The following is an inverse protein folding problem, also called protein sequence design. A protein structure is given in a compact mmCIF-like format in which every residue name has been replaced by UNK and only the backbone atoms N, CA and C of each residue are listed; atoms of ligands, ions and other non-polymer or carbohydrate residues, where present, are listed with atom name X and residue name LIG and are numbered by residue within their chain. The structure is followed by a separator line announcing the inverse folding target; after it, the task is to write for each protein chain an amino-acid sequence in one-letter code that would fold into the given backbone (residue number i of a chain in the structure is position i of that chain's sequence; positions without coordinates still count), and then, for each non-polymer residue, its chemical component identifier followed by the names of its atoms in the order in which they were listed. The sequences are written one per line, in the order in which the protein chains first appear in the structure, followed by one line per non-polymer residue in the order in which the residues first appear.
data_IF_800335326898
#
_entry.id   IF_800335326898
#
_cell.length_a   1.000
_cell.length_b   1.000
_cell.length_c   1.000
_cell.angle_alpha   90.00
_cell.angle_beta   90.00
_cell.angle_gamma   90.00
#
_symmetry.space_group_name_H-M   'P 1'
#
loop_
_entity.id
_entity.type
_entity.pdbx_description
1 polymer ?
#
# COMPACT_ATOMS: atom_id res chain seq x y z
N UNK A 1 3.63 -8.94 -7.98
CA UNK A 1 2.74 -8.50 -7.03
C UNK A 1 3.68 -7.15 -6.37
N UNK A 2 2.81 -6.23 -5.72
CA UNK A 2 3.27 -4.54 -6.28
C UNK A 2 4.14 -4.30 -5.29
N UNK A 3 4.53 -5.03 -4.52
CA UNK A 3 5.74 -4.32 -3.92
C UNK A 3 7.31 -4.82 -4.35
N UNK A 4 7.07 -5.44 -5.29
CA UNK A 4 8.12 -5.93 -6.36
C UNK A 4 8.11 -5.20 -7.42
N UNK A 5 6.47 -4.61 -8.08
CA UNK A 5 6.68 -3.99 -9.30
C UNK A 5 5.70 -2.80 -8.99
N UNK A 6 6.30 -1.73 -8.45
CA UNK A 6 6.03 -0.41 -8.13
C UNK A 6 5.62 0.32 -9.05
N UNK A 7 5.78 -0.05 -10.40
CA UNK A 7 5.55 0.94 -11.40
C UNK A 7 4.31 0.22 -11.55
N UNK A 8 3.28 -0.57 -11.14
CA UNK A 8 1.88 -1.23 -11.20
C UNK A 8 1.36 -0.15 -10.57
N UNK A 9 1.69 0.43 -9.51
CA UNK A 9 0.72 1.01 -8.51
C UNK A 9 -0.01 1.95 -9.09
N UNK A 10 -1.68 2.13 -8.67
CA UNK A 10 -2.49 2.39 -9.64
C UNK A 10 -2.84 4.03 -9.13
N UNK A 11 -1.84 4.75 -8.55
CA UNK A 11 -1.72 5.66 -8.39
C UNK A 11 -0.34 6.54 -9.13
N UNK A 12 0.16 6.10 -9.61
CA UNK A 12 1.18 6.36 -11.06
C UNK A 12 0.48 6.93 -11.66
N UNK A 13 -0.32 8.01 -11.53
CA UNK A 13 -0.56 9.00 -11.96
C UNK A 13 -0.49 10.65 -12.57
N UNK A 14 -0.60 11.10 -13.87
CA UNK A 14 -0.05 12.56 -13.63
C UNK A 14 -1.46 13.48 -13.33
N UNK A 15 -1.33 14.33 -12.99
CA UNK A 15 -2.92 15.45 -12.12
C UNK A 15 -2.99 16.74 -13.09
N UNK A 16 -3.91 16.79 -13.58
CA UNK A 16 -4.60 18.13 -14.37
C UNK A 16 -4.20 19.69 -13.63
N UNK A 17 -3.52 20.08 -13.24
CA UNK A 17 -2.87 21.32 -11.95
C UNK A 17 -4.68 21.86 -11.42
N UNK A 18 -4.22 22.25 -10.51
CA UNK A 18 -5.69 22.71 -10.02
C UNK A 18 -7.42 22.01 -10.49
N UNK A 19 -6.85 20.74 -10.77
CA UNK A 19 -8.73 20.08 -10.98
C UNK A 19 -8.68 18.75 -9.56
N UNK A 20 -9.44 18.76 -9.39
CA UNK A 20 -9.32 17.29 -8.47
C UNK A 20 -8.98 16.02 -9.41
N UNK A 21 -8.12 15.04 -9.33
CA UNK A 21 -8.13 13.82 -9.36
C UNK A 21 -8.59 12.46 -8.49
N UNK A 22 -9.40 11.85 -9.04
CA UNK A 22 -9.78 10.26 -8.91
C UNK A 22 -9.68 9.32 -9.23
N UNK A 23 -9.77 8.06 -8.29
CA UNK A 23 -9.46 6.75 -9.32
C UNK A 23 -10.55 6.17 -8.85
N UNK A 24 -11.68 5.98 -9.93
CA UNK A 24 -13.22 5.70 -9.99
C UNK A 24 -13.40 4.73 -9.42
N UNK A 25 -12.24 3.73 -9.99
CA UNK A 25 -12.37 2.23 -9.55
C UNK A 25 -10.85 1.46 -8.98
N UNK A 26 -10.01 0.82 -8.44
CA UNK A 26 -9.42 -0.03 -8.24
C UNK A 26 -9.55 -0.62 -6.98
N UNK A 27 -9.15 -2.14 -6.96
CA UNK A 27 -8.85 -2.81 -6.08
C UNK A 27 -7.81 -4.32 -6.18
N UNK A 28 -7.47 -4.63 -5.18
CA UNK A 28 -6.60 -5.45 -5.09
C UNK A 28 -7.49 -6.82 -4.85
N UNK A 29 -7.06 -7.63 -5.96
CA UNK A 29 -8.07 -9.07 -6.05
C UNK A 29 -7.08 -10.77 -5.82
N UNK A 30 -8.47 -11.63 -5.15
CA UNK A 30 -7.78 -13.02 -4.90
C UNK A 30 -7.40 -13.20 -7.07
N UNK A 31 -6.46 -14.22 -6.10
CA UNK A 31 -6.04 -15.38 -5.42
C UNK A 31 -4.70 -14.67 -4.66
N UNK A 32 -4.17 -12.75 -4.99
CA UNK A 32 -3.07 -12.51 -3.97
C UNK A 32 -3.80 -12.30 -2.76
N UNK A 33 -2.54 -12.54 -1.66
CA UNK A 33 -2.36 -13.14 -1.00
C UNK A 33 -1.91 -12.09 0.58
N UNK A 34 -1.27 -10.63 -1.06
CA UNK A 34 -0.38 -9.77 0.02
C UNK A 34 -1.38 -8.58 -0.30
N UNK A 35 -2.76 -8.71 0.03
CA UNK A 35 -3.57 -7.29 -0.69
C UNK A 35 -3.71 -6.53 0.42
N UNK A 36 -3.51 -6.64 2.04
CA UNK A 36 -2.86 -6.13 3.40
C UNK A 36 -1.87 -4.98 2.76
N UNK A 37 -1.42 -4.51 1.86
CA UNK A 37 -0.61 -3.64 1.19
C UNK A 37 -1.34 -2.48 1.14
N UNK A 38 -2.56 -2.58 0.19
CA UNK A 38 -3.10 -1.74 -0.65
C UNK A 38 -3.86 -0.22 0.14
N UNK A 39 -4.17 -0.68 1.22
CA UNK A 39 -4.83 0.01 2.08
C UNK A 39 -3.56 1.28 2.28
N UNK A 40 -2.37 0.37 2.94
CA UNK A 40 -1.56 1.08 3.88
C UNK A 40 -0.90 2.08 2.10
N UNK A 41 -0.74 1.63 1.02
CA UNK A 41 0.44 1.92 -0.19
C UNK A 41 -0.73 2.94 -0.33
N UNK A 42 -2.32 3.31 -0.70
CA UNK A 42 -2.75 4.39 -1.39
C UNK A 42 -3.21 5.23 -0.35
N UNK A 43 -3.51 5.12 1.16
CA UNK A 43 -3.32 6.22 2.12
C UNK A 43 -2.04 7.21 1.77
N UNK A 44 -0.93 6.38 1.53
CA UNK A 44 0.36 7.25 1.81
C UNK A 44 1.03 7.68 0.75
N UNK A 45 0.84 6.80 -0.77
CA UNK A 45 0.63 7.23 -2.08
C UNK A 45 -0.36 8.71 -2.76
N UNK A 46 -1.88 8.73 -2.44
CA UNK A 46 -2.59 9.32 -2.15
C UNK A 46 -2.26 10.52 -1.32
N UNK A 47 -1.95 10.53 -0.30
CA UNK A 47 -1.18 11.65 0.35
C UNK A 47 -0.70 12.70 0.32
N UNK A 48 0.95 11.69 -0.24
CA UNK A 48 1.97 12.18 -0.75
C UNK A 48 1.54 13.06 -1.90
N UNK A 49 0.78 12.08 -3.33
CA UNK A 49 0.81 13.20 -4.50
C UNK A 49 -0.40 14.15 -4.38
N UNK A 50 -1.01 14.16 -3.83
CA UNK A 50 -2.47 14.95 -3.85
C UNK A 50 -3.90 14.43 -4.25
N UNK A 51 -3.75 13.09 -4.85
CA UNK A 51 -4.92 12.68 -5.14
C UNK A 51 -6.37 12.34 -4.24
N UNK A 52 -7.29 13.46 -4.88
CA UNK A 52 -8.31 13.58 -4.10
C UNK A 52 -9.21 12.22 -3.43
N UNK A 53 -9.57 11.71 -4.27
CA UNK A 53 -9.84 10.47 -4.34
C UNK A 53 -9.71 8.83 -4.87
N UNK A 54 -9.88 7.47 -3.92
CA UNK A 54 -9.54 6.59 -4.65
C UNK A 54 -11.08 5.53 -3.88
N UNK A 55 -11.49 5.03 -5.02
CA UNK A 55 -12.47 4.40 -4.94
C UNK A 55 -12.77 2.84 -5.09
N UNK A 56 -12.62 2.24 -4.20
CA UNK A 56 -12.78 0.92 -3.74
C UNK A 56 -13.86 0.18 -4.23
N UNK A 57 -13.23 -0.65 -5.20
CA UNK A 57 -14.08 -1.53 -6.28
C UNK A 57 -13.44 -2.82 -5.98
N UNK A 58 -15.35 -3.91 -5.06
CA UNK A 58 -16.31 -3.38 -5.50
C UNK A 58 -16.90 -3.76 -3.81
N UNK A 59 -17.77 -2.95 -2.84
CA UNK A 59 -18.84 -3.30 -1.68
C UNK A 59 -19.81 -3.44 -2.17
N UNK A 60 -20.04 -4.72 -2.14
CA UNK A 60 -21.32 -5.48 -2.17
C UNK A 60 -22.77 -5.39 -1.82
N UNK A 61 -21.94 -5.69 -0.64
CA UNK A 61 -22.77 -6.11 1.07
C UNK A 61 -22.39 -4.92 1.93
N UNK A 62 -23.11 -4.66 3.31
CA UNK A 62 -22.49 -3.57 3.60
C UNK A 62 -21.78 -4.14 5.22
N UNK A 63 -21.56 -5.43 5.38
CA UNK A 63 -20.78 -6.13 6.01
C UNK A 63 -19.67 -6.68 5.60
N UNK A 64 -19.03 -7.80 6.67
CA UNK A 64 -18.30 -8.46 5.57
C UNK A 64 -18.48 -9.37 4.99
N UNK A 65 -18.02 -9.55 3.58
CA UNK A 65 -18.62 -10.77 2.66
C UNK A 65 -17.48 -12.08 3.23
N UNK A 66 -18.36 -13.20 3.20
CA UNK A 66 -17.82 -14.58 2.88
C UNK A 66 -16.74 -15.16 1.97
N UNK A 67 -16.25 -16.02 2.24
CA UNK A 67 -15.79 -16.35 1.05
C UNK A 67 -16.64 -17.23 -0.02
N UNK A 68 -16.23 -16.75 -0.80
CA UNK A 68 -17.59 -17.14 -1.97
C UNK A 68 -17.25 -17.35 -3.12
N UNK A 69 -17.91 -18.24 -4.05
CA UNK A 69 -17.65 -18.19 -5.81
C UNK A 69 -18.15 -17.05 -6.56
N UNK A 70 -17.54 -16.15 -7.23
CA UNK A 70 -17.45 -15.18 -7.92
C UNK A 70 -18.89 -15.13 -8.54
N UNK A 71 -19.30 -16.24 -9.43
CA UNK A 71 -20.32 -16.42 -9.83
C UNK A 71 -21.84 -17.50 -9.64
N UNK A 72 -21.70 -17.63 -8.32
CA UNK A 72 -22.05 -18.32 -7.18
C UNK A 72 -22.91 -19.97 -7.12
N UNK A 73 -22.22 -20.53 -8.94
CA UNK A 73 -21.95 -21.79 -8.97
C UNK A 73 -20.81 -22.68 -9.35
N UNK A 74 -19.66 -21.73 -9.99
CA UNK A 74 -18.37 -22.61 -9.89
C UNK A 74 -17.53 -22.31 -8.96
N UNK A 75 -16.83 -23.33 -8.38
CA UNK A 75 -15.72 -23.72 -7.57
C UNK A 75 -14.81 -22.19 -7.55
N UNK A 76 -14.71 -20.96 -7.20
CA UNK A 76 -13.39 -20.08 -6.90
C UNK A 76 -14.04 -19.23 -5.79
N UNK A 77 -12.79 -18.47 -5.74
CA UNK A 77 -13.46 -16.99 -4.74
C UNK A 77 -13.36 -15.98 -5.80
N UNK A 78 -14.69 -15.09 -5.16
CA UNK A 78 -14.76 -13.44 -5.71
C UNK A 78 -13.62 -13.09 -6.24
N UNK A 79 -13.73 -12.35 -7.06
CA UNK A 79 -12.85 -11.47 -7.63
C UNK A 79 -12.85 -10.22 -7.19
N UNK A 80 -13.98 -9.51 -7.51
CA UNK A 80 -14.02 -7.91 -6.98
C UNK A 80 -14.59 -7.77 -5.50
N UNK A 81 -13.82 -8.01 -4.90
CA UNK A 81 -14.56 -7.81 -3.54
C UNK A 81 -13.37 -7.19 -2.69
N UNK A 82 -14.18 -5.61 -1.37
CA UNK A 82 -13.01 -5.59 -0.72
C UNK A 82 -13.83 -5.55 0.81
N UNK A 83 -14.86 -5.72 0.76
CA UNK A 83 -15.35 -6.30 2.30
C UNK A 83 -14.74 -7.84 2.67
N UNK A 84 -12.95 -8.18 2.56
CA UNK A 84 -12.68 -8.84 2.99
C UNK A 84 -11.52 -8.34 4.41
N UNK A 85 -11.50 -9.20 5.34
CA UNK A 85 -10.17 -9.16 6.06
C UNK A 85 -9.56 -7.99 5.76
N UNK A 86 -8.30 -8.30 4.54
CA UNK A 86 -7.60 -7.78 4.04
C UNK A 86 -7.44 -6.75 3.39
N UNK A 87 -8.94 -6.28 2.86
CA UNK A 87 -9.02 -4.58 2.35
C UNK A 87 -9.93 -3.95 2.98
N UNK A 88 -11.42 -3.83 3.67
CA UNK A 88 -12.13 -3.16 4.47
C UNK A 88 -11.07 -3.21 6.03
N UNK A 89 -10.82 -4.56 6.53
CA UNK A 89 -10.24 -4.45 7.59
C UNK A 89 -9.13 -3.38 7.72
N UNK A 90 -8.60 -3.41 6.95
CA UNK A 90 -7.01 -2.41 6.47
C UNK A 90 -7.69 -1.06 6.87
N UNK A 91 -8.40 -0.59 6.53
CA UNK A 91 -9.07 0.79 5.90
C UNK A 91 -9.38 1.86 7.50
N UNK A 92 -9.24 1.25 8.99
CA UNK A 92 -9.44 2.40 9.86
C UNK A 92 -8.28 3.00 10.11
N UNK A 93 -6.96 2.32 10.28
CA UNK A 93 -5.68 3.48 10.41
C UNK A 93 -5.10 4.31 9.36
N UNK A 94 -5.65 3.45 7.88
CA UNK A 94 -5.43 4.52 6.18
C UNK A 94 -6.26 4.78 6.08
N UNK A 95 -7.46 5.30 6.70
CA UNK A 95 -8.45 6.12 6.44
C UNK A 95 -8.47 7.06 7.86
N UNK A 96 -8.14 6.81 8.80
CA UNK A 96 -7.26 7.67 9.37
C UNK A 96 -6.12 8.82 9.20
N UNK A 97 -5.12 7.94 8.59
CA UNK A 97 -3.82 9.13 8.10
C UNK A 97 -4.31 9.86 7.26
N UNK A 98 -5.05 9.39 6.27
CA UNK A 98 -5.43 10.28 5.12
C UNK A 98 -6.76 10.86 5.84
N UNK A 99 -7.12 11.14 5.99
CA UNK A 99 -8.52 11.96 6.66
C UNK A 99 -7.21 13.34 7.24
N UNK A 100 -6.73 12.78 8.01
CA UNK A 100 -6.53 13.71 9.26
C UNK A 100 -5.31 14.43 8.85
N UNK A 101 -4.43 14.14 7.52
CA UNK A 101 -3.33 15.06 6.89
C UNK A 101 -1.68 14.13 7.58
N UNK A 102 -1.87 13.36 8.05
CA UNK A 102 -0.43 12.84 8.77
C UNK A 102 0.31 12.37 8.30
N UNK A 103 0.01 12.64 6.47
CA UNK A 103 1.47 12.38 6.07
C UNK A 103 1.71 13.65 4.88
N UNK A 104 2.57 14.52 4.86
CA UNK A 104 3.11 15.77 4.54
C UNK A 104 2.50 15.39 2.70
N UNK A 105 1.79 16.35 2.29
CA UNK A 105 1.21 16.62 0.57
C UNK A 105 3.13 17.35 0.25
N UNK A 106 3.73 16.24 -1.25
CA UNK A 106 5.27 16.69 -1.29
C UNK A 106 4.52 17.61 -2.34
N UNK A 107 5.87 18.91 -2.45
CA UNK A 107 5.65 19.57 -3.71
C UNK A 107 5.76 18.71 -4.78
N UNK A 108 5.22 18.95 -5.87
CA UNK A 108 5.18 18.61 -7.21
C UNK A 108 6.94 18.63 -7.73
N UNK A 109 7.05 17.01 -8.06
CA UNK A 109 8.40 16.93 -8.57
C UNK A 109 8.48 17.21 -10.31
N UNK A 110 7.31 17.19 -10.84
CA UNK A 110 7.01 17.46 -12.00
C UNK A 110 5.66 18.09 -12.49
N UNK A 111 6.44 19.38 -13.16
CA UNK A 111 5.23 20.87 -14.15
C UNK A 111 5.38 20.56 -15.31
N UNK A 112 4.79 19.37 -15.89
CA UNK A 112 4.31 19.43 -16.93
C UNK A 112 3.40 20.92 -17.79
N UNK A 113 4.01 21.45 -18.61
CA UNK A 113 3.58 22.46 -19.90
C UNK A 113 3.49 22.13 -20.91
N UNK A 114 1.68 22.16 -21.81
CA UNK A 114 1.53 21.22 -23.09
C UNK A 114 1.03 22.30 -23.61
N UNK A 115 1.56 23.02 -25.26
CA UNK A 115 0.47 24.10 -25.78
C UNK A 115 -1.03 23.00 -26.21
N UNK A 116 -1.27 23.94 -26.49
CA UNK A 116 -2.43 23.08 -27.72
C UNK A 116 -2.10 22.59 -29.20
N UNK A 117 -0.84 23.15 -29.72
CA UNK A 117 -0.11 22.58 -30.61
C UNK A 117 0.32 21.47 -30.43
N UNK A 118 1.15 21.48 -29.32
CA UNK A 118 1.74 19.95 -29.00
C UNK A 118 0.84 19.04 -28.87
N UNK A 119 -0.73 19.16 -28.47
CA UNK A 119 -1.62 18.20 -28.41
C UNK A 119 -1.97 17.49 -29.50
N UNK A 120 -2.38 18.63 -30.63
CA UNK A 120 -2.91 18.43 -31.42
C UNK A 120 -2.00 17.39 -32.23
N UNK A 121 -0.48 17.97 -32.64
CA UNK A 121 0.40 17.52 -33.46
C UNK A 121 0.69 15.78 -32.64
N UNK A 122 0.25 15.67 -31.36
CA UNK A 122 0.28 13.97 -30.79
C UNK A 122 1.68 13.59 -30.06
N UNK A 123 2.15 15.27 -29.74
CA UNK A 123 3.63 15.22 -29.29
C UNK A 123 3.72 14.21 -27.87
N UNK A 124 4.89 13.54 -28.04
CA UNK A 124 4.95 12.58 -26.64
C UNK A 124 5.20 13.40 -25.30
N UNK A 125 4.43 12.77 -24.44
CA UNK A 125 4.08 14.01 -23.12
C UNK A 125 5.95 13.63 -22.46
N UNK A 126 7.00 14.26 -21.58
CA UNK A 126 7.87 13.49 -20.99
C UNK A 126 7.95 12.91 -20.40
N UNK A 127 6.84 12.33 -19.53
CA UNK A 127 6.29 11.67 -18.63
C UNK A 127 4.67 10.80 -18.64
N UNK A 128 4.57 9.36 -19.03
CA UNK A 128 3.05 8.79 -18.54
C UNK A 128 3.33 8.05 -18.08
N UNK A 129 2.12 8.03 -17.37
CA UNK A 129 1.70 6.58 -16.69
C UNK A 129 2.04 5.19 -17.11
N UNK A 130 2.38 4.58 -16.39
CA UNK A 130 2.20 2.97 -16.67
C UNK A 130 1.89 2.74 -18.40
N UNK A 131 2.08 1.51 -18.91
CA UNK A 131 1.83 0.97 -19.91
C UNK A 131 0.25 0.59 -19.59
N UNK A 132 -0.68 1.33 -20.36
CA UNK A 132 -2.20 0.54 -19.20
C UNK A 132 -2.14 -1.17 -20.24
N UNK A 133 -2.17 -1.85 -19.96
CA UNK A 133 -2.47 -3.32 -21.18
C UNK A 133 -3.94 -3.44 -21.02
N UNK A 134 -4.33 -3.16 -22.81
CA UNK A 134 -5.17 -3.44 -23.26
C UNK A 134 -5.26 -4.30 -24.11
N UNK A 135 -5.85 -5.53 -24.28
CA UNK A 135 -5.72 -6.77 -25.03
C UNK A 135 -6.78 -6.57 -26.07
N UNK A 136 -6.76 -5.85 -26.16
CA UNK A 136 -7.34 -5.46 -28.08
C UNK A 136 -6.39 -4.21 -28.62
N UNK A 137 -5.84 -3.35 -27.70
CA UNK A 137 -4.74 -2.64 -28.70
C UNK A 137 -3.31 -3.28 -28.79
N UNK A 138 -3.00 -4.33 -27.90
CA UNK A 138 -1.40 -4.59 -27.38
C UNK A 138 -0.71 -5.96 -27.85
N UNK A 139 -1.76 -6.57 -28.85
CA UNK A 139 -1.29 -8.21 -29.23
C UNK A 139 -0.02 -8.48 -30.10
N UNK A 140 -0.08 -6.96 -30.70
CA UNK A 140 0.96 -6.54 -31.88
C UNK A 140 1.93 -5.46 -31.22
N UNK A 141 2.41 -5.42 -30.16
CA UNK A 141 3.63 -4.36 -29.66
C UNK A 141 4.40 -5.31 -29.04
N UNK A 142 5.81 -5.28 -30.54
CA UNK A 142 7.12 -5.52 -29.35
C UNK A 142 7.69 -4.88 -28.68
N UNK A 143 8.17 -4.93 -27.41
CA UNK A 143 9.02 -4.55 -25.99
C UNK A 143 9.68 -4.11 -26.79
N UNK A 144 9.58 -2.54 -27.44
CA UNK A 144 10.69 -1.63 -27.28
C UNK A 144 11.02 -1.23 -25.40
N UNK A 145 11.94 -1.82 -25.57
CA UNK A 145 12.68 -1.81 -24.08
C UNK A 145 14.05 -0.44 -24.48
N UNK A 146 13.45 0.45 -25.71
CA UNK A 146 14.67 1.54 -26.04
C UNK A 146 14.41 2.70 -25.27
N UNK A 147 14.62 2.61 -23.58
CA UNK A 147 15.20 3.03 -23.01
C UNK A 147 15.90 4.55 -23.12
N UNK A 148 16.18 4.72 -24.59
CA UNK A 148 16.94 5.81 -25.20
C UNK A 148 16.45 7.28 -25.44
N UNK A 149 14.42 6.96 -25.52
CA UNK A 149 13.84 8.11 -25.40
C UNK A 149 12.82 8.30 -24.48
N UNK A 150 13.54 8.09 -22.91
CA UNK A 150 12.35 8.19 -21.89
C UNK A 150 13.49 9.69 -21.22
N UNK A 151 13.17 10.82 -21.19
CA UNK A 151 13.41 11.87 -20.85
C UNK A 151 13.73 12.01 -19.13
N UNK A 152 12.46 11.56 -18.53
CA UNK A 152 12.33 11.14 -17.13
C UNK A 152 12.14 10.26 -16.51
N UNK A 153 12.73 9.29 -15.34
CA UNK A 153 12.73 7.98 -14.88
C UNK A 153 11.54 7.77 -14.19
N UNK A 154 10.71 6.25 -14.61
CA UNK A 154 9.01 6.24 -14.65
C UNK A 154 8.81 6.07 -12.70
N UNK A 155 9.79 6.08 -12.27
CA UNK A 155 9.72 6.15 -11.07
C UNK A 155 9.15 7.51 -10.02
N UNK A 156 8.87 8.25 -10.72
CA UNK A 156 8.97 9.84 -10.44
C UNK A 156 7.80 9.76 -9.53
N UNK A 157 6.43 9.11 -10.28
CA UNK A 157 5.29 9.07 -9.15
C UNK A 157 5.03 8.49 -8.13
N UNK A 158 6.14 8.03 -7.46
CA UNK A 158 6.66 7.44 -6.36
C UNK A 158 7.57 8.54 -5.34
N UNK A 159 7.76 9.28 -5.54
CA UNK A 159 8.75 10.43 -5.47
C UNK A 159 8.12 12.15 -4.74
N UNK A 160 6.74 12.22 -5.63
CA UNK A 160 5.98 13.04 -5.70
C UNK A 160 4.92 13.46 -6.49
N UNK A 161 4.16 14.41 -6.65
CA UNK A 161 3.40 14.16 -7.81
C UNK A 161 4.05 15.05 -8.60
N UNK A 162 2.87 14.26 -9.69
CA UNK A 162 3.26 15.15 -11.33
C UNK A 162 2.10 15.93 -11.81
N UNK A 163 2.08 16.55 -12.09
CA UNK A 163 1.54 17.89 -12.80
C UNK A 163 1.58 18.36 -13.94
N UNK A 164 0.27 18.23 -14.73
CA UNK A 164 0.38 19.27 -16.32
C UNK A 164 -0.75 20.25 -16.47
N UNK A 165 -0.05 21.08 -17.14
CA UNK A 165 -1.31 22.14 -17.65
C UNK A 165 -1.09 23.07 -19.06
N UNK A 166 -2.38 22.32 -19.05
CA UNK A 166 -2.42 22.88 -20.84
C UNK A 166 -3.04 23.72 -21.20
N UNK A 167 -2.92 24.42 -22.20
CA UNK A 167 -3.15 25.89 -23.06
C UNK A 167 -2.00 26.32 -22.44
N UNK A 168 -0.65 26.09 -22.33
CA UNK A 168 0.30 26.88 -21.59
C UNK A 168 2.01 26.46 -22.30
N UNK A 169 2.64 27.84 -22.57
CA UNK A 169 3.98 27.40 -23.22
C UNK A 169 4.66 28.28 -22.09
N UNK A 170 5.11 27.60 -21.17
CA UNK A 170 6.25 27.68 -19.99
C UNK A 170 6.62 27.02 -20.04
N UNK A 171 7.63 26.51 -19.52
CA UNK A 171 8.99 25.76 -19.65
C UNK A 171 8.72 24.19 -18.54
N UNK A 172 9.13 23.36 -18.96
CA UNK A 172 8.42 22.46 -18.15
C UNK A 172 9.23 22.62 -16.56
N UNK A 173 9.08 22.22 -15.13
CA UNK A 173 9.87 21.97 -14.23
C UNK A 173 9.94 20.66 -13.83
N UNK A 174 11.36 20.23 -13.48
CA UNK A 174 11.27 18.48 -13.26
C UNK A 174 12.89 18.89 -11.88
N UNK A 175 12.11 18.27 -11.06
CA UNK A 175 13.48 18.04 -10.18
C UNK A 175 14.12 17.18 -10.19
N UNK A 176 15.57 17.03 -9.79
CA UNK A 176 16.39 16.03 -10.04
C UNK A 176 16.17 14.91 -9.16
N UNK A 177 15.87 13.74 -9.73
CA UNK A 177 15.20 12.33 -8.93
C UNK A 177 16.50 11.85 -8.51
N UNK A 178 17.86 12.34 -8.51
CA UNK A 178 18.98 10.97 -8.24
C UNK A 178 19.14 11.18 -6.60
N UNK A 179 18.89 11.71 -6.05
CA UNK A 179 18.36 11.52 -4.59
C UNK A 179 17.27 11.41 -3.81
N UNK A 180 16.51 10.43 -4.68
CA UNK A 180 15.31 10.12 -4.50
C UNK A 180 15.11 8.78 -4.55
N UNK A 181 16.11 8.14 -5.81
CA UNK A 181 15.90 6.92 -6.51
C UNK A 181 17.06 6.85 -6.83
N UNK A 182 17.52 5.24 -6.58
CA UNK A 182 18.50 4.04 -6.00
C UNK A 182 18.47 3.53 -6.95
N UNK A 183 19.06 3.20 -7.93
CA UNK A 183 17.99 2.39 -8.64
C UNK A 183 18.83 1.16 -8.41
N UNK A 184 20.02 1.14 -7.98
CA UNK A 184 21.21 0.38 -7.58
C UNK A 184 20.61 -1.07 -6.46
N UNK A 185 20.06 0.00 -5.49
CA UNK A 185 20.10 -1.11 -4.27
C UNK A 185 17.75 -1.38 -4.22
N UNK A 186 17.49 -0.27 -5.36
CA UNK A 186 15.82 -0.66 -5.98
C UNK A 186 15.13 0.17 -4.42
N UNK A 187 15.54 1.62 -4.05
CA UNK A 187 14.99 2.17 -3.25
C UNK A 187 14.78 3.38 -3.44
N UNK A 188 13.21 3.47 -3.51
CA UNK A 188 12.73 4.95 -3.81
C UNK A 188 12.32 5.83 -2.31
N UNK A 189 12.48 7.05 -2.31
CA UNK A 189 12.47 7.88 -0.99
C UNK A 189 11.21 9.18 -1.90
N UNK A 190 9.83 9.67 -0.70
CA UNK A 190 9.42 10.45 -0.90
C UNK A 190 10.16 11.75 -1.00
N UNK A 191 10.06 12.93 -1.27
CA UNK A 191 10.40 14.37 -1.89
C UNK A 191 10.06 14.57 -0.23
N UNK A 192 9.54 14.24 0.80
CA UNK A 192 8.64 14.83 2.13
C UNK A 192 10.29 13.91 3.16
N UNK A 193 10.67 13.19 1.97
CA UNK A 193 11.42 11.82 3.39
C UNK A 193 10.35 10.79 4.02
N UNK A 194 9.56 10.78 4.32
CA UNK A 194 8.47 10.14 4.70
C UNK A 194 7.81 8.54 4.70
N UNK A 195 7.97 8.72 3.75
CA UNK A 195 7.86 6.97 2.90
C UNK A 195 9.28 6.73 2.16
N UNK A 196 9.53 5.19 2.29
CA UNK A 196 10.42 5.02 1.93
C UNK A 196 10.27 3.44 0.93
N UNK A 197 10.31 3.17 0.05
CA UNK A 197 10.14 2.12 -0.37
C UNK A 197 11.14 1.07 -1.21
N UNK A 198 11.84 0.55 -0.34
CA UNK A 198 12.86 -0.69 -0.94
C UNK A 198 12.08 -1.87 -1.97
N UNK A 199 12.24 -1.41 -2.99
CA UNK A 199 11.83 -2.85 -3.60
C UNK A 199 11.95 -4.19 -4.30
N UNK A 200 13.58 -3.91 -3.91
CA UNK A 200 14.36 -4.86 -4.09
C UNK A 200 13.86 -6.24 -2.73
N UNK A 201 13.62 -5.72 -1.57
CA UNK A 201 13.00 -6.39 -1.21
C UNK A 201 11.93 -6.66 -0.74
N UNK A 202 11.21 -5.71 -1.35
CA UNK A 202 9.68 -5.47 -1.05
C UNK A 202 9.15 -5.05 -0.04
N UNK A 203 9.68 -4.27 0.63
CA UNK A 203 9.36 -3.52 1.71
C UNK A 203 8.91 -1.85 1.34
N UNK A 204 7.93 -1.58 1.79
CA UNK A 204 7.67 -0.36 2.16
C UNK A 204 7.41 0.27 3.76
N UNK A 205 7.96 1.69 3.65
CA UNK A 205 8.37 2.10 5.27
C UNK A 205 7.59 3.47 5.05
N UNK A 206 6.41 3.85 5.96
CA UNK A 206 5.83 5.04 6.52
C UNK A 206 6.77 5.48 8.06
N UNK A 207 7.17 6.89 7.60
CA UNK A 207 8.33 7.37 9.37
C UNK A 207 7.92 8.87 9.29
N UNK A 208 6.03 9.23 9.83
CA UNK A 208 6.00 10.51 10.10
C UNK A 208 5.66 10.77 11.40
N UNK A 209 5.12 11.81 12.47
CA UNK A 209 5.22 12.39 13.26
C UNK A 209 4.22 11.71 13.91
N UNK A 210 2.95 11.01 13.35
CA UNK A 210 1.80 11.30 14.03
C UNK A 210 1.31 9.66 13.44
N UNK A 211 1.92 8.89 12.45
CA UNK A 211 1.91 7.77 12.03
C UNK A 211 3.06 7.19 11.57
N UNK A 212 3.46 5.94 11.71
CA UNK A 212 4.61 4.95 11.38
C UNK A 212 4.16 3.76 11.35
N UNK A 213 4.48 3.07 10.09
CA UNK A 213 4.22 1.67 9.87
C UNK A 213 5.24 0.90 8.82
N UNK A 214 5.29 0.17 8.48
CA UNK A 214 5.53 -0.99 7.38
C UNK A 214 4.61 -2.20 6.70
N UNK A 215 4.71 -2.08 5.26
CA UNK A 215 4.04 -3.29 4.52
C UNK A 215 5.64 -4.23 4.29
N UNK A 216 5.56 -5.52 3.93
CA UNK A 216 6.32 -5.99 2.92
C UNK A 216 6.29 -7.62 3.35
N UNK A 217 7.70 -8.00 3.51
CA UNK A 217 8.03 -9.35 3.94
C UNK A 217 9.15 -9.16 5.32
N UNK A 218 8.17 -8.83 6.17
CA UNK A 218 9.00 -8.63 7.37
C UNK A 218 10.37 -9.34 7.82
N UNK A 219 9.86 -11.06 8.31
CA UNK A 219 10.22 -11.87 8.58
C UNK A 219 12.27 -11.72 7.94
N UNK A 220 12.49 -11.59 7.17
CA UNK A 220 13.79 -10.93 6.34
C UNK A 220 14.75 -9.50 7.19
N UNK A 221 13.78 -9.20 8.07
CA UNK A 221 14.34 -8.13 8.63
C UNK A 221 14.48 -8.44 10.48
N UNK A 222 16.00 -8.48 11.09
CA UNK A 222 15.93 -8.90 12.52
C UNK A 222 15.36 -7.72 13.68
N UNK A 223 15.22 -6.56 12.72
CA UNK A 223 14.20 -5.29 13.55
C UNK A 223 14.28 -4.14 12.57
N UNK A 224 13.12 -3.77 12.61
CA UNK A 224 12.29 -2.20 12.08
C UNK A 224 12.85 -1.02 12.99
N UNK A 225 13.45 -0.28 13.10
CA UNK A 225 13.65 0.74 13.30
C UNK A 225 12.90 1.79 12.75
N UNK A 226 11.89 2.41 13.41
CA UNK A 226 11.37 4.35 12.70
C UNK A 226 11.58 4.96 13.88
N UNK A 227 11.11 6.28 13.98
CA UNK A 227 10.97 7.38 14.54
C UNK A 227 10.96 7.22 16.04
N UNK A 228 10.17 6.86 16.37
CA UNK A 228 9.25 6.21 17.20
C UNK A 228 8.88 5.23 17.96
N UNK A 229 8.82 4.36 16.69
CA UNK A 229 8.67 2.57 17.20
C UNK A 229 9.61 1.84 16.66
N UNK A 230 9.83 0.84 17.25
CA UNK A 230 10.64 -0.49 17.25
C UNK A 230 9.33 -1.55 16.81
N UNK A 231 10.14 -2.58 15.62
CA UNK A 231 9.25 -3.68 15.27
C UNK A 231 10.17 -4.61 15.02
N UNK A 232 9.75 -5.88 15.73
CA UNK A 232 10.38 -7.06 15.20
C UNK A 232 9.02 -8.35 15.11
N UNK A 233 9.23 -8.63 13.64
CA UNK A 233 8.34 -9.65 13.05
C UNK A 233 8.76 -10.85 12.20
N UNK A 234 8.13 -11.79 13.05
CA UNK A 234 8.56 -13.15 12.43
C UNK A 234 7.54 -13.94 11.48
N UNK A 235 6.39 -12.51 11.39
CA UNK A 235 5.03 -12.75 9.96
C UNK A 235 6.11 -12.81 8.87
N UNK A 236 5.81 -14.05 7.86
CA UNK A 236 6.08 -13.45 6.37
C UNK A 236 6.03 -12.47 5.65
N UNK A 237 4.86 -12.10 6.10
CA UNK A 237 4.04 -11.06 5.60
C UNK A 237 3.08 -10.33 6.36
N UNK A 238 3.13 -9.20 6.58
CA UNK A 238 2.33 -8.01 6.97
C UNK A 238 2.42 -6.83 6.55
N UNK A 239 1.19 -6.44 7.21
CA UNK A 239 1.08 -4.51 7.12
C UNK A 239 0.95 -4.43 8.60
N UNK A 240 1.51 -3.38 8.98
CA UNK A 240 1.55 -2.70 10.62
C UNK A 240 0.97 -1.00 10.56
N UNK A 241 0.35 -0.75 11.14
CA UNK A 241 0.15 0.69 11.43
C UNK A 241 0.12 1.54 12.84
N UNK A 242 1.08 1.99 12.77
CA UNK A 242 0.86 2.58 14.36
C UNK A 242 -0.06 4.02 14.25
N UNK A 243 -0.81 4.29 14.44
CA UNK A 243 -1.38 5.87 14.11
C UNK A 243 -2.14 6.56 15.86
N UNK A 244 -1.56 8.10 15.91
CA UNK A 244 -2.11 8.52 16.85
C UNK A 244 -4.20 8.67 16.69
N UNK A 245 -4.50 8.88 17.39
CA UNK A 245 -6.33 8.81 17.79
C UNK A 245 -6.27 9.79 18.21
N UNK A 246 -5.48 11.30 18.82
CA UNK A 246 -5.79 12.46 19.06
C UNK A 246 -4.48 13.54 18.67
N UNK A 247 -4.22 13.04 17.29
CA UNK A 247 -3.86 14.20 16.40
C UNK A 247 -2.44 14.51 17.05
N UNK A 248 -1.75 13.72 18.13
CA UNK A 248 -0.70 14.05 18.75
C UNK A 248 0.21 13.40 18.29
N UNK A 249 1.79 13.97 18.30
CA UNK A 249 3.21 13.10 17.59
C UNK A 249 3.09 11.80 18.64
N UNK A 250 2.90 10.63 17.88
CA UNK A 250 3.34 9.40 18.52
C UNK A 250 3.55 9.04 20.14
N UNK A 251 4.92 9.98 20.14
CA UNK A 251 5.85 9.77 21.43
C UNK A 251 5.10 10.78 22.79
N UNK A 252 3.72 11.42 22.24
CA UNK A 252 3.12 12.17 23.11
C UNK A 252 1.51 11.77 23.13
N UNK A 253 1.24 11.18 22.47
CA UNK A 253 -0.16 10.54 22.02
C UNK A 253 -0.69 9.78 23.41
N UNK A 254 -2.41 10.49 23.69
CA UNK A 254 -2.50 9.36 24.84
C UNK A 254 -3.43 8.44 24.51
N UNK A 255 -3.15 8.50 23.27
CA UNK A 255 -4.51 7.35 21.99
C UNK A 255 -3.94 7.00 21.23
N UNK A 256 -3.66 5.70 20.85
CA UNK A 256 -3.23 4.94 19.37
C UNK A 256 -3.98 3.59 18.74
N UNK A 257 -3.99 3.60 17.80
CA UNK A 257 -4.41 2.86 17.02
C UNK A 257 -3.11 1.87 16.34
N UNK A 258 -2.59 0.45 17.14
CA UNK A 258 -2.09 -0.67 16.37
C UNK A 258 -3.37 -0.99 15.55
N UNK A 259 -2.73 -1.50 14.21
CA UNK A 259 -3.53 -1.69 13.08
C UNK A 259 -2.44 -3.06 12.25
N UNK A 260 -2.67 -4.73 12.46
CA UNK A 260 -2.16 -5.43 11.50
C UNK A 260 -2.98 -5.94 10.54
N UNK A 261 -2.32 -6.45 9.36
CA UNK A 261 -2.82 -7.14 8.44
C UNK A 261 -1.47 -8.09 7.76
N UNK A 262 -2.00 -9.37 8.02
CA UNK A 262 -1.36 -10.56 7.42
C UNK A 262 -2.06 -11.07 6.33
N UNK A 263 -1.66 -12.32 6.01
CA UNK A 263 -2.30 -12.83 4.67
C UNK A 263 -3.74 -13.68 5.02
N UNK A 264 -4.74 -13.62 4.40
CA UNK A 264 -6.12 -13.99 4.58
C UNK A 264 -6.31 -14.76 3.84
N UNK A 265 -7.06 -16.07 3.58
CA UNK A 265 -7.36 -16.68 3.00
C UNK A 265 -8.71 -17.84 3.84
N UNK A 266 -9.65 -18.36 2.40
CA UNK A 266 -10.25 -19.07 3.20
C UNK A 266 -10.02 -20.29 4.18
N UNK A 267 -11.47 -21.13 5.30
CA UNK A 267 -10.73 -22.05 5.46
C UNK A 267 -10.39 -23.37 4.51
N UNK A 268 -9.53 -24.25 4.70
CA UNK A 268 -9.02 -25.22 3.85
C UNK A 268 -8.49 -24.89 2.74
N UNK A 269 -8.37 -23.84 2.23
CA UNK A 269 -7.42 -23.31 0.99
C UNK A 269 -6.09 -23.84 1.01
N UNK A 270 -5.67 -24.40 -0.32
CA UNK A 270 -4.72 -25.20 -0.41
C UNK A 270 -4.15 -25.01 -1.92
N UNK A 271 -2.92 -24.58 -2.22
CA UNK A 271 -2.20 -24.52 -3.24
C UNK A 271 -1.31 -25.23 -3.40
N UNK A 272 -0.56 -25.85 -4.41
CA UNK A 272 0.65 -26.29 -4.58
C UNK A 272 1.46 -25.57 -5.67
N UNK A 273 2.81 -26.01 -5.55
CA UNK A 273 3.58 -25.06 -6.65
C UNK A 273 3.47 -25.78 -7.72
N UNK A 274 3.91 -25.39 -8.61
CA UNK A 274 3.41 -26.00 -10.10
C UNK A 274 3.91 -24.54 -10.88
N UNK A 275 4.47 -25.64 -12.51
CA UNK A 275 5.02 -24.40 -13.30
C UNK A 275 3.90 -24.77 -14.79
N UNK A 276 4.24 -23.39 -15.90
CA UNK A 276 3.19 -23.64 -16.97
C UNK A 276 4.25 -22.55 -18.06
N UNK A 277 3.89 -22.95 -19.21
CA UNK A 277 4.17 -21.75 -20.31
C UNK A 277 3.42 -20.67 -20.41
N UNK A 278 3.85 -19.70 -20.24
CA UNK A 278 3.00 -18.43 -21.00
C UNK A 278 2.78 -18.35 -22.19
N UNK A 279 1.98 -17.56 -22.84
CA UNK A 279 1.69 -17.46 -24.12
C UNK A 279 2.90 -16.91 -25.08
N UNK A 280 3.97 -16.78 -24.80
CA UNK A 280 5.23 -16.61 -25.69
C UNK A 280 5.99 -17.88 -25.31
N UNK A 281 5.72 -18.91 -25.03
CA UNK A 281 6.34 -20.29 -24.61
C UNK A 281 7.45 -20.28 -23.30
N UNK A 282 7.62 -19.42 -22.48
CA UNK A 282 8.55 -19.37 -21.48
C UNK A 282 7.68 -19.85 -20.34
N UNK A 283 8.87 -20.66 -19.62
CA UNK A 283 8.09 -21.52 -18.48
C UNK A 283 8.36 -20.31 -17.36
N UNK A 284 6.89 -20.38 -16.62
CA UNK A 284 7.03 -19.48 -15.27
C UNK A 284 6.40 -20.95 -14.50
N UNK A 285 6.93 -20.28 -13.01
CA UNK A 285 6.96 -20.92 -11.40
C UNK A 285 5.81 -19.98 -11.20
N UNK A 286 5.33 -21.00 -10.46
CA UNK A 286 3.95 -19.99 -9.37
C UNK A 286 3.65 -21.56 -8.63
N UNK A 287 1.93 -21.11 -8.31
CA UNK A 287 1.28 -22.12 -8.07
C UNK A 287 -0.06 -21.79 -8.39
N UNK A 288 -1.02 -23.28 -8.80
CA UNK A 288 -1.92 -23.93 -8.75
C UNK A 288 -2.89 -23.89 -7.49
N UNK A 289 -3.85 -23.30 -7.27
CA UNK A 289 -4.67 -23.37 -6.25
C UNK A 289 -5.51 -24.76 -6.61
N UNK A 290 -5.18 -25.81 -5.78
CA UNK A 290 -6.20 -27.04 -5.76
C UNK A 290 -7.41 -27.12 -5.00
N UNK A 291 -7.56 -26.11 -3.86
CA UNK A 291 -9.22 -26.18 -3.51
C UNK A 291 -9.34 -24.20 -2.63
N UNK A 292 -10.09 -23.90 -3.35
CA UNK A 292 -10.69 -22.42 -2.86
C UNK A 292 -11.47 -22.39 -1.52
N UNK A 293 -11.44 -23.41 -0.84
CA UNK A 293 -12.13 -22.97 0.74
C UNK A 293 -13.33 -23.12 0.89
N UNK A 294 -13.34 -22.41 1.83
CA UNK A 294 -14.87 -22.15 2.64
C UNK A 294 -15.25 -21.26 3.83
N UNK A 295 -15.86 -20.45 4.04
CA UNK A 295 -16.09 -19.83 5.10
C UNK A 295 -15.93 -20.21 6.54
N UNK A 296 -14.95 -19.59 7.42
CA UNK A 296 -14.96 -17.99 7.24
C UNK A 296 -13.78 -17.74 6.71
N UNK A 297 -12.99 -16.90 6.60
CA UNK A 297 -11.85 -16.21 6.22
C UNK A 297 -11.00 -16.42 7.62
N UNK A 298 -10.18 -16.75 7.68
CA UNK A 298 -8.70 -17.17 8.28
C UNK A 298 -7.41 -16.33 7.91
N UNK A 299 -6.96 -15.35 8.66
CA UNK A 299 -5.78 -14.99 8.85
C UNK A 299 -4.68 -15.82 9.46
N UNK A 300 -3.40 -14.88 9.07
CA UNK A 300 -2.01 -15.86 9.66
C UNK A 300 -2.12 -15.22 10.79
N UNK A 301 -1.45 -15.73 11.96
CA UNK A 301 -1.95 -15.84 12.88
C UNK A 301 -0.48 -14.60 13.57
N UNK A 302 -0.34 -13.33 14.20
CA UNK A 302 0.49 -12.63 14.40
C UNK A 302 1.60 -13.18 15.37
N UNK A 303 2.81 -12.83 15.00
CA UNK A 303 4.09 -12.82 15.81
C UNK A 303 5.00 -11.82 15.90
N UNK A 304 4.24 -10.93 16.40
CA UNK A 304 4.83 -9.46 16.47
C UNK A 304 5.16 -8.16 17.51
N UNK A 305 6.03 -8.14 18.14
CA UNK A 305 6.44 -7.36 19.08
C UNK A 305 6.55 -6.01 18.67
N UNK A 306 6.03 -5.16 19.39
CA UNK A 306 6.01 -3.35 19.18
C UNK A 306 6.60 -2.85 20.42
N UNK A 307 7.57 -1.80 20.14
CA UNK A 307 8.22 -1.08 21.00
C UNK A 307 7.89 0.56 20.62
N UNK A 308 7.34 1.17 21.88
CA UNK A 308 6.88 2.60 21.57
C UNK A 308 7.94 3.71 22.44
N UNK A 309 8.54 4.22 21.64
CA UNK A 309 9.09 5.52 22.21
C UNK A 309 8.07 6.33 23.20
N UNK A 310 6.85 5.94 23.93
CA UNK A 310 5.88 6.75 24.71
C UNK A 310 5.39 5.88 25.94
N UNK A 311 6.45 6.16 26.78
CA UNK A 311 5.60 5.23 28.71
C UNK A 311 4.71 5.65 29.18
N UNK A 312 4.11 6.86 28.53
CA UNK A 312 2.97 7.39 29.24
C UNK A 312 2.11 6.19 29.05
N UNK A 313 1.55 5.49 27.76
CA UNK A 313 0.86 4.12 27.22
C UNK A 313 0.73 3.41 28.35
N UNK A 314 -0.04 2.95 28.94
CA UNK A 314 -0.39 1.96 30.24
C UNK A 314 -1.02 0.62 30.15
N UNK A 315 -2.00 0.63 28.88
CA UNK A 315 -2.66 0.05 28.94
C UNK A 315 -3.21 -0.50 27.07
N UNK A 316 -3.38 -1.90 27.03
CA UNK A 316 -4.09 -2.15 25.40
C UNK A 316 -5.26 -3.00 25.59
N UNK A 317 -6.16 -2.33 24.89
CA UNK A 317 -7.53 -2.78 24.47
C UNK A 317 -7.63 -3.11 22.82
N UNK A 318 -7.34 -4.61 23.21
CA UNK A 318 -7.70 -5.61 22.44
C UNK A 318 -8.96 -5.68 21.45
N UNK A 319 -9.12 -5.23 20.15
CA UNK A 319 -10.35 -5.37 20.14
C UNK A 319 -10.88 -6.61 18.75
N UNK A 320 -12.46 -6.69 18.54
CA UNK A 320 -12.61 -7.58 17.86
C UNK A 320 -12.57 -7.23 16.49
N UNK A 321 -12.36 -8.03 15.33
CA UNK A 321 -12.63 -7.40 13.81
C UNK A 321 -13.80 -6.22 13.49
N UNK A 322 -14.60 -6.11 14.61
CA UNK A 322 -15.73 -4.99 14.27
C UNK A 322 -14.65 -3.79 14.95
N UNK A 323 -14.18 -3.95 15.79
CA UNK A 323 -13.32 -2.56 16.32
C UNK A 323 -14.09 -2.74 17.79
N UNK A 324 -14.72 -3.52 18.24
CA UNK A 324 -15.29 -3.22 19.33
C UNK A 324 -14.65 -3.92 20.58
N UNK A 325 -14.11 -3.41 21.86
CA UNK A 325 -13.06 -4.04 22.93
C UNK A 325 -13.51 -5.39 23.62
N UNK A 326 -12.76 -6.40 23.22
CA UNK A 326 -12.66 -7.51 23.78
C UNK A 326 -11.93 -7.64 25.38
N UNK A 327 -10.93 -6.98 25.52
CA UNK A 327 -10.09 -7.14 26.48
C UNK A 327 -8.91 -6.03 26.86
N UNK A 328 -8.68 -5.87 28.25
CA UNK A 328 -7.56 -5.06 28.45
C UNK A 328 -6.90 -5.76 29.28
N UNK A 329 -5.36 -5.12 28.70
CA UNK A 329 -4.07 -5.23 29.31
C UNK A 329 -3.24 -4.74 29.44
N UNK A 330 -2.76 -4.93 30.73
CA UNK A 330 -1.60 -3.90 31.20
C UNK A 330 -0.48 -3.85 29.98
N UNK A 331 0.23 -2.73 29.61
CA UNK A 331 1.23 -2.71 29.21
C UNK A 331 2.67 -2.91 30.05
N UNK A 332 3.90 -3.97 28.89
CA UNK A 332 5.00 -3.29 30.02
C UNK A 332 5.67 -2.40 29.34
N UNK A 333 6.82 -1.63 30.40
CA UNK A 333 7.13 -0.80 30.14
C UNK A 333 8.48 -0.15 31.18
N UNK A 334 9.55 0.71 30.42
CA UNK A 334 10.16 0.86 31.11
C UNK A 334 10.38 2.72 31.17
N UNK A 335 11.21 2.99 31.65
CA UNK A 335 11.37 4.77 31.90
C UNK A 335 11.06 5.70 30.64
N UNK A 336 11.42 4.85 29.69
CA UNK A 336 11.65 5.76 28.02
C UNK A 336 10.07 5.02 27.15
N UNK A 337 10.27 3.65 27.41
CA UNK A 337 9.52 2.87 26.35
C UNK A 337 8.28 1.68 26.89
N UNK A 338 7.12 1.69 25.94
CA UNK A 338 6.32 0.63 26.17
C UNK A 338 6.25 -0.18 25.14
N UNK A 339 5.83 -1.73 25.66
CA UNK A 339 6.43 -2.70 24.80
C UNK A 339 5.09 -3.46 25.24
N UNK A 340 4.87 -3.90 24.01
CA UNK A 340 3.43 -4.82 23.69
C UNK A 340 3.66 -5.89 22.45
N UNK A 341 3.66 -7.22 23.24
CA UNK A 341 3.86 -8.60 21.88
C UNK A 341 1.71 -8.50 21.60
N UNK A 342 1.98 -8.22 20.39
CA UNK A 342 0.50 -7.76 19.50
C UNK A 342 -0.19 -9.46 19.63
N UNK A 343 -1.18 -9.34 20.15
CA UNK A 343 -2.13 -10.59 20.24
C UNK A 343 -2.36 -11.34 18.47
N UNK A 344 -1.92 -12.44 19.23
CA UNK A 344 -1.62 -13.65 17.97
C UNK A 344 -3.39 -13.79 17.03
N UNK A 345 -4.08 -13.44 17.62
CA UNK A 345 -5.41 -13.58 16.72
C UNK A 345 -6.24 -12.32 16.99
N UNK A 346 -5.73 -11.07 16.99
CA UNK A 346 -6.36 -9.65 16.80
C UNK A 346 -5.86 -9.26 15.36
N UNK A 347 -6.49 -7.56 15.21
CA UNK A 347 -6.82 -7.07 14.10
C UNK A 347 -6.24 -5.83 14.43
N UNK A 348 -6.20 -5.03 15.60
CA UNK A 348 -6.61 -3.77 15.91
C UNK A 348 -6.29 -4.13 17.84
N UNK A 349 -5.70 -2.89 18.31
CA UNK A 349 -5.23 -2.63 19.64
C UNK A 349 -5.21 -1.45 19.92
N UNK A 350 -5.66 -0.58 20.71
CA UNK A 350 -5.53 0.78 21.07
C UNK A 350 -4.91 0.81 22.19
N UNK A 351 -3.69 1.72 22.42
CA UNK A 351 -3.20 1.82 23.18
C UNK A 351 -3.38 2.79 23.85
N UNK A 352 -3.40 3.10 25.76
CA UNK A 352 -3.88 4.46 26.18
C UNK A 352 -3.10 4.39 27.77
#
# INVERSE_FOLDING_TARGET
MLLFEVRNLGLNLKQVANYPMIIPESSWVPPLGYQSEAPFLVSIFQSLTGIDGFYWFAMKEPQWREPSSANGYRPSLGKWVINTPELLGNFPAAALMYRQGYIKQGEAIIKQNRTLKDLWNRQIPIISETRSFDPNRDQNYQDDNNQTTRKIHPLAFLVGSVEVTYGNNKKDKIVDLKQYIDEKNKIIRSVTGEITWNYGEGICFLNTAKAQGVTGFLNKLEEIKLKDITIKSNNYYATIIVVSMDNKPIKQSEKILLQVGTIARSTDWKKQASTWKDKKGNLQQGFEIINYGKAPWRLENNDIQITLNNPKLTKAIILDANGLPKQTVELNKNRSQTYLQFPTNAKYVILE
#
